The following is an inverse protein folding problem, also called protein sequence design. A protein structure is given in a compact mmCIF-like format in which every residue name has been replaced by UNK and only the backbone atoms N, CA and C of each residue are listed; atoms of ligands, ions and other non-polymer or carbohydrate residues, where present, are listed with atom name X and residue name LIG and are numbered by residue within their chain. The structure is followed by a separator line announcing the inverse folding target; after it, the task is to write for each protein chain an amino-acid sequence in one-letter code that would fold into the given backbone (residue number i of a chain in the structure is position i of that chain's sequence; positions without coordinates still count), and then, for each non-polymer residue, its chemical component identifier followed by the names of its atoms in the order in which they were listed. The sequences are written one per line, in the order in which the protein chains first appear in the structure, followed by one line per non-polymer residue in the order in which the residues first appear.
data_IF_403078364370
#
_entry.id   IF_403078364370
#
_cell.length_a   1.000
_cell.length_b   1.000
_cell.length_c   1.000
_cell.angle_alpha   90.00
_cell.angle_beta   90.00
_cell.angle_gamma   90.00
#
_symmetry.space_group_name_H-M   'P 1'
#
loop_
_entity.id
_entity.type
_entity.pdbx_description
1 polymer ?
#
# COMPACT_ATOMS: atom_id res chain seq x y z
N UNK A 1 -4.03 -17.34 7.19
CA UNK A 1 -2.69 -17.54 5.38
C UNK A 1 -4.16 -16.27 5.13
N UNK A 2 -3.37 -15.02 4.48
CA UNK A 2 -3.86 -13.86 3.65
C UNK A 2 -4.06 -14.33 2.51
N UNK A 3 -5.56 -15.05 2.77
CA UNK A 3 -5.86 -16.04 1.54
C UNK A 3 -7.08 -15.16 0.63
N UNK A 4 -6.30 -13.88 -0.37
CA UNK A 4 -7.05 -12.73 -0.85
C UNK A 4 -8.09 -13.32 -2.00
N UNK A 5 -9.22 -13.97 -1.47
CA UNK A 5 -10.33 -14.24 -2.16
C UNK A 5 -11.52 -13.12 -2.12
N UNK A 6 -10.45 -11.49 -1.91
CA UNK A 6 -12.12 -10.52 -2.32
C UNK A 6 -11.61 -10.32 -3.94
N UNK A 7 -12.67 -10.81 -4.68
CA UNK A 7 -13.17 -10.34 -6.20
C UNK A 7 -12.52 -9.06 -6.01
N UNK A 8 -11.62 -9.10 -7.01
CA UNK A 8 -11.51 -7.18 -8.27
C UNK A 8 -13.23 -7.18 -8.86
N UNK A 9 -13.67 -5.91 -7.51
CA UNK A 9 -14.99 -5.31 -8.13
C UNK A 9 -15.17 -4.16 -7.47
N UNK A 10 -14.58 -2.94 -8.06
CA UNK A 10 -15.63 -2.03 -8.00
C UNK A 10 -14.80 -1.08 -9.42
N UNK A 11 -15.57 -1.08 -10.22
CA UNK A 11 -15.89 -0.30 -11.43
C UNK A 11 -15.89 1.16 -10.81
N UNK A 12 -15.07 1.78 -10.57
CA UNK A 12 -14.87 3.47 -10.39
C UNK A 12 -14.85 4.15 -12.15
N UNK A 13 -15.41 4.34 -12.91
CA UNK A 13 -15.76 5.52 -14.10
C UNK A 13 -15.93 6.52 -13.28
N UNK A 14 -15.01 7.08 -13.08
CA UNK A 14 -14.72 8.91 -12.93
C UNK A 14 -14.00 9.29 -12.04
N UNK A 15 -13.61 10.40 -13.27
CA UNK A 15 -12.35 11.63 -12.99
C UNK A 15 -13.28 12.09 -11.29
N UNK A 16 -12.30 12.41 -10.06
CA UNK A 16 -12.36 13.65 -9.36
C UNK A 16 -11.69 13.01 -8.43
N UNK A 17 -9.87 14.45 -8.05
CA UNK A 17 -9.09 15.32 -7.48
C UNK A 17 -9.21 14.31 -6.48
N UNK A 18 -9.60 12.97 -5.96
CA UNK A 18 -9.21 12.83 -4.92
C UNK A 18 -7.84 11.59 -5.11
N UNK A 19 -6.67 11.84 -4.83
CA UNK A 19 -5.48 11.27 -4.65
C UNK A 19 -5.43 10.17 -3.44
N UNK A 20 -5.89 9.14 -4.28
CA UNK A 20 -6.16 7.92 -2.96
C UNK A 20 -4.73 7.09 -3.00
N UNK A 21 -4.41 6.98 -1.89
CA UNK A 21 -3.29 6.38 -1.64
C UNK A 21 -2.90 4.68 -2.43
N UNK A 22 -2.99 4.65 -3.72
CA UNK A 22 -2.58 3.41 -3.97
C UNK A 22 -1.37 2.55 -3.66
N UNK A 23 -1.87 1.13 -3.53
CA UNK A 23 -0.40 0.11 -3.77
C UNK A 23 0.41 0.10 -4.67
N UNK A 24 1.44 -0.58 -4.86
CA UNK A 24 2.39 -0.74 -5.72
C UNK A 24 1.77 -1.76 -7.08
N UNK A 25 0.32 -2.27 -6.67
CA UNK A 25 -0.02 -3.08 -7.72
C UNK A 25 -1.01 -2.38 -8.38
N UNK A 26 -1.24 -0.84 -8.00
CA UNK A 26 -2.52 -0.35 -8.80
C UNK A 26 -4.09 -0.45 -7.93
N UNK A 27 -4.06 -1.56 -7.01
CA UNK A 27 -4.89 -1.77 -6.13
C UNK A 27 -5.49 -0.42 -4.95
N UNK A 28 -6.44 -0.48 -4.57
CA UNK A 28 -6.52 0.22 -3.15
C UNK A 28 -6.27 -0.57 -2.10
N UNK A 29 -5.21 -0.05 -1.42
CA UNK A 29 -5.16 -1.06 0.09
C UNK A 29 -5.99 0.15 1.14
N UNK A 30 -7.07 -1.17 1.31
CA UNK A 30 -7.58 0.11 2.68
C UNK A 30 -6.57 -0.15 4.12
N UNK A 31 -6.75 0.92 4.73
CA UNK A 31 -6.19 0.74 5.97
C UNK A 31 -6.82 0.20 6.68
N UNK A 32 -8.14 -0.17 6.95
CA UNK A 32 -8.78 -1.54 7.90
C UNK A 32 -8.87 -3.04 7.83
N UNK A 33 -7.56 -3.11 6.64
CA UNK A 33 -7.23 -4.78 6.60
C UNK A 33 -5.46 -4.99 7.10
N UNK A 34 -5.92 -5.53 8.29
CA UNK A 34 -4.69 -6.08 9.21
C UNK A 34 -3.33 -6.48 7.79
N UNK A 35 -3.34 -6.88 6.96
CA UNK A 35 -2.89 -7.09 5.73
C UNK A 35 -1.92 -5.85 4.67
N UNK A 36 -2.42 -4.44 5.66
CA UNK A 36 -1.38 -3.57 4.93
C UNK A 36 -0.40 -2.95 6.00
N UNK A 37 0.38 -2.08 5.64
CA UNK A 37 1.02 -1.35 6.19
C UNK A 37 1.26 -0.15 5.87
N UNK A 38 0.96 1.24 6.45
CA UNK A 38 1.48 2.62 6.52
C UNK A 38 3.05 2.45 5.63
N UNK A 39 3.63 3.43 5.10
CA UNK A 39 4.80 3.66 4.92
C UNK A 39 4.85 5.46 5.66
N UNK A 40 6.24 5.32 6.43
CA UNK A 40 6.45 6.01 7.30
C UNK A 40 7.15 7.62 6.72
N UNK A 41 7.24 7.74 5.39
CA UNK A 41 7.45 8.36 4.60
C UNK A 41 6.32 9.17 4.45
N UNK A 42 6.29 10.11 4.41
CA UNK A 42 4.80 11.45 4.45
C UNK A 42 5.12 11.69 2.96
N UNK A 43 5.86 12.20 2.16
CA UNK A 43 6.12 11.91 0.82
C UNK A 43 6.37 11.06 0.31
N UNK A 44 5.42 10.37 0.71
CA UNK A 44 5.15 8.71 -0.30
C UNK A 44 4.45 8.39 -1.10
N UNK A 45 4.18 8.69 -2.40
CA UNK A 45 2.81 8.80 -3.07
C UNK A 45 2.06 7.60 -3.37
N UNK A 46 2.67 6.24 -2.20
CA UNK A 46 1.62 5.49 -1.51
C UNK A 46 1.66 5.57 -0.23
N UNK A 47 0.03 5.23 0.41
CA UNK A 47 0.61 5.63 1.34
C UNK A 47 0.16 4.19 2.35
N UNK A 48 -0.84 3.43 2.14
CA UNK A 48 -1.01 2.05 2.24
C UNK A 48 -0.37 0.90 1.26
N UNK A 49 0.28 0.05 1.48
CA UNK A 49 0.81 -1.28 1.05
C UNK A 49 0.59 -2.39 1.58
N UNK A 50 -0.51 -3.47 0.19
CA UNK A 50 -0.24 -4.51 1.06
C UNK A 50 0.75 -5.26 1.08
N UNK A 51 1.01 -6.06 2.51
CA UNK A 51 2.00 -7.01 2.88
C UNK A 51 2.62 -7.48 2.36
N UNK A 52 1.43 -8.53 1.12
CA UNK A 52 2.12 -9.13 -0.07
C UNK A 52 2.81 -8.76 -0.78
N UNK A 53 2.16 -7.50 -1.61
CA UNK A 53 2.67 -7.58 -2.42
C UNK A 53 4.41 -6.51 -2.36
N UNK A 54 4.71 -5.85 -1.28
CA UNK A 54 5.93 -5.65 -0.92
C UNK A 54 6.80 -7.23 0.03
N UNK A 55 6.36 -8.80 -0.33
CA UNK A 55 7.05 -9.38 0.27
C UNK A 55 6.84 -9.95 1.79
N UNK A 56 5.92 -9.14 2.86
CA UNK A 56 6.56 -8.91 3.99
C UNK A 56 5.16 -9.92 4.52
N UNK A 57 5.64 -10.77 5.47
CA UNK A 57 4.72 -12.27 6.24
C UNK A 57 4.38 -11.45 7.55
N UNK A 58 4.79 -10.48 8.18
CA UNK A 58 4.54 -10.17 9.29
C UNK A 58 4.73 -8.78 9.28
N UNK A 59 3.91 -7.91 10.03
CA UNK A 59 3.40 -6.46 10.47
C UNK A 59 5.37 -6.03 11.11
N UNK A 60 5.49 -4.62 10.29
CA UNK A 60 7.22 -4.82 10.75
C UNK A 60 6.39 -3.61 11.50
N UNK A 61 7.67 -3.58 12.63
CA UNK A 61 7.44 -2.40 13.83
C UNK A 61 7.67 -1.14 12.75
N UNK A 62 7.04 -0.13 13.42
CA UNK A 62 6.85 1.67 13.01
C UNK A 62 8.51 2.24 13.15
N UNK A 63 9.04 2.77 12.50
CA UNK A 63 8.68 3.08 10.95
C UNK A 63 9.09 1.77 10.45
N UNK A 64 8.34 1.71 9.07
CA UNK A 64 8.51 0.93 8.13
C UNK A 64 8.57 1.66 6.71
N UNK A 65 9.44 1.97 6.07
CA UNK A 65 9.51 2.47 5.13
C UNK A 65 9.40 1.26 3.52
N UNK A 66 8.76 1.94 2.61
CA UNK A 66 8.35 1.00 1.31
C UNK A 66 9.51 0.91 0.09
N UNK A 67 9.75 -0.36 -0.14
CA UNK A 67 11.11 -0.58 -1.15
C UNK A 67 11.31 0.92 -1.84
N UNK A 68 10.40 1.71 -2.38
CA UNK A 68 10.48 2.77 -3.28
C UNK A 68 11.63 4.04 -2.83
N UNK A 69 10.88 4.27 -1.41
CA UNK A 69 11.23 5.49 -0.31
C UNK A 69 12.53 4.63 -0.18
N UNK A 70 12.68 3.70 0.97
CA UNK A 70 14.00 3.14 0.71
C UNK A 70 14.78 3.12 -0.10
N UNK A 71 14.45 3.16 -1.64
CA UNK A 71 15.64 3.18 -2.79
C UNK A 71 15.87 4.81 -2.86
N UNK A 72 15.18 5.97 -2.48
CA UNK A 72 15.34 7.54 -2.70
C UNK A 72 16.37 7.69 -1.49
N UNK A 73 16.28 7.24 -0.19
CA UNK A 73 16.40 7.79 0.94
C UNK A 73 18.15 7.71 0.74
N UNK A 74 18.56 7.15 -0.20
CA UNK A 74 20.14 6.25 -0.09
C UNK A 74 20.90 7.53 -0.89
N UNK A 75 20.23 8.58 -2.05
CA UNK A 75 20.56 9.25 -2.70
C UNK A 75 21.10 11.12 -2.03
#
# INVERSE_FOLDING_TARGET
MCNSSVESAKDISKSDGASQALCVCGDVADKNTECTVKCANENCPHGFLHLKCISIKRKPKPPYYCPSCRHTMWK
#
